data_IF_018005986292
#
_entry.id   IF_018005986292
#
_cell.length_a   1.000
_cell.length_b   1.000
_cell.length_c   1.000
_cell.angle_alpha   90.00
_cell.angle_beta   90.00
_cell.angle_gamma   90.00
#
_symmetry.space_group_name_H-M   'P 1'
#
loop_
_entity.id
_entity.type
_entity.pdbx_description
1 polymer ?
#
# COMPACT_ATOMS: atom_id res chain seq x y z
N UNK A 1 -1.42 -29.40 9.08
CA UNK A 1 -1.34 -29.08 7.62
C UNK A 1 -0.94 -27.09 7.40
N UNK A 2 -0.32 -27.42 6.53
CA UNK A 2 0.74 -25.96 6.48
C UNK A 2 0.23 -24.81 5.70
N UNK A 3 -0.85 -24.09 6.76
CA UNK A 3 -1.07 -22.62 5.99
C UNK A 3 -0.17 -21.70 5.74
N UNK A 4 1.51 -22.08 6.21
CA UNK A 4 2.56 -21.57 5.97
C UNK A 4 3.52 -21.87 5.28
N UNK A 5 2.87 -22.60 4.23
CA UNK A 5 3.67 -22.93 3.04
C UNK A 5 2.98 -22.02 1.67
N UNK A 6 1.58 -21.52 1.43
CA UNK A 6 1.15 -21.08 1.25
C UNK A 6 1.07 -19.34 1.14
N UNK A 7 1.71 -19.19 2.34
CA UNK A 7 1.78 -17.74 2.60
C UNK A 7 3.06 -17.16 2.27
N UNK A 8 4.41 -17.91 2.40
CA UNK A 8 5.52 -17.70 1.83
C UNK A 8 6.01 -17.83 0.75
N UNK A 9 5.14 -18.49 -0.10
CA UNK A 9 5.18 -18.53 -1.71
C UNK A 9 4.41 -17.24 -2.30
N UNK A 10 3.47 -16.57 -1.67
CA UNK A 10 2.86 -15.41 -2.28
C UNK A 10 3.12 -14.90 -1.85
N UNK A 11 4.14 -14.14 -0.39
CA UNK A 11 5.12 -13.23 -0.38
C UNK A 11 6.01 -13.11 -1.10
N UNK A 12 6.75 -14.04 -1.27
CA UNK A 12 7.93 -14.22 -2.08
C UNK A 12 7.81 -13.85 -3.63
N UNK A 13 6.66 -14.29 -4.30
CA UNK A 13 6.48 -13.97 -5.40
C UNK A 13 6.26 -12.58 -5.66
N UNK A 14 5.53 -11.53 -4.78
CA UNK A 14 5.22 -10.21 -4.74
C UNK A 14 6.05 -9.36 -4.51
N UNK A 15 7.52 -9.57 -3.48
CA UNK A 15 8.39 -9.44 -3.02
C UNK A 15 9.39 -9.43 -4.63
N UNK A 16 9.70 -10.46 -5.41
CA UNK A 16 10.15 -10.72 -6.38
C UNK A 16 9.97 -9.69 -7.51
N UNK A 17 8.25 -9.72 -7.68
CA UNK A 17 8.04 -8.72 -8.82
C UNK A 17 8.36 -7.44 -8.78
N UNK A 18 7.79 -7.17 -7.55
CA UNK A 18 7.92 -5.94 -7.38
C UNK A 18 9.42 -5.48 -7.41
N UNK A 19 10.30 -6.33 -6.85
CA UNK A 19 12.07 -5.87 -6.76
C UNK A 19 12.70 -6.20 -8.51
N UNK A 20 11.79 -6.90 -8.91
CA UNK A 20 11.79 -6.71 -10.87
C UNK A 20 11.83 -5.26 -11.57
N UNK A 21 10.74 -5.00 -10.91
CA UNK A 21 10.45 -3.73 -11.68
C UNK A 21 11.18 -2.52 -11.13
N UNK A 22 11.59 -2.48 -9.73
CA UNK A 22 12.63 -1.75 -9.30
C UNK A 22 13.72 -1.88 -9.57
N UNK A 23 14.15 -2.72 -9.58
CA UNK A 23 15.57 -2.98 -10.49
C UNK A 23 15.39 -2.76 -11.96
N UNK A 24 14.41 -3.28 -12.65
CA UNK A 24 14.79 -2.79 -13.97
C UNK A 24 14.49 -1.22 -14.15
N UNK A 25 14.04 -0.76 -13.25
CA UNK A 25 13.35 0.56 -13.50
C UNK A 25 14.38 1.69 -14.19
N UNK A 26 15.83 1.39 -13.53
CA UNK A 26 16.64 2.16 -13.96
C UNK A 26 17.70 1.80 -14.63
N UNK A 27 17.23 0.83 -15.54
CA UNK A 27 18.43 0.00 -17.09
C UNK A 27 17.28 0.15 -18.25
N UNK A 28 15.77 1.11 -18.00
CA UNK A 28 15.53 1.04 -19.57
C UNK A 28 15.50 2.47 -19.62
N UNK A 29 15.38 2.79 -21.21
CA UNK A 29 15.87 3.84 -21.18
C UNK A 29 14.32 4.51 -22.41
N UNK A 30 13.43 4.87 -20.60
CA UNK A 30 12.15 5.71 -20.81
C UNK A 30 12.65 6.30 -19.82
N UNK A 31 11.75 8.00 -20.26
CA UNK A 31 11.46 8.95 -19.52
C UNK A 31 11.50 8.78 -17.95
N UNK A 32 12.56 9.75 -17.19
CA UNK A 32 12.01 9.71 -15.75
C UNK A 32 11.03 9.71 -14.93
N UNK A 33 10.32 10.80 -15.73
CA UNK A 33 8.61 10.84 -14.88
C UNK A 33 7.95 9.64 -15.30
N UNK A 34 8.14 8.45 -16.01
CA UNK A 34 7.70 7.28 -16.31
C UNK A 34 8.06 6.50 -15.35
N UNK A 35 9.37 6.36 -15.13
CA UNK A 35 10.33 5.55 -14.53
C UNK A 35 9.52 5.70 -12.78
N UNK A 36 9.90 7.19 -12.47
CA UNK A 36 9.50 7.32 -11.07
C UNK A 36 7.77 7.21 -11.01
N UNK A 37 6.91 7.58 -11.90
CA UNK A 37 6.01 6.93 -11.59
C UNK A 37 5.64 4.88 -11.68
N UNK A 38 6.03 4.53 -11.97
CA UNK A 38 6.55 2.89 -12.30
C UNK A 38 6.84 2.81 -10.76
N UNK A 39 7.85 3.04 -10.26
CA UNK A 39 8.51 2.82 -8.65
C UNK A 39 6.79 3.46 -7.97
N UNK A 40 6.22 4.17 -7.80
CA UNK A 40 5.46 4.74 -7.29
C UNK A 40 4.22 3.96 -6.81
N UNK A 41 3.84 3.45 -8.54
CA UNK A 41 2.31 2.11 -8.54
C UNK A 41 3.00 1.04 -7.80
N UNK A 42 4.26 0.25 -7.72
CA UNK A 42 4.90 -1.11 -7.58
C UNK A 42 5.10 -0.75 -5.98
N UNK A 43 5.52 0.38 -5.80
CA UNK A 43 5.75 0.34 -3.90
C UNK A 43 4.13 0.39 -3.34
N UNK A 44 3.27 1.37 -4.30
CA UNK A 44 1.91 1.05 -3.73
C UNK A 44 1.49 -0.24 -3.05
N UNK A 45 1.46 -0.94 -4.32
CA UNK A 45 0.69 -2.17 -4.70
C UNK A 45 1.47 -3.24 -3.56
N UNK A 46 2.97 -3.06 -3.36
CA UNK A 46 3.74 -3.92 -2.47
C UNK A 46 3.40 -3.37 -1.14
N UNK A 47 3.38 -2.22 -0.60
CA UNK A 47 2.43 -1.94 0.58
C UNK A 47 1.07 -2.53 1.34
N UNK A 48 0.06 -2.29 -0.17
CA UNK A 48 -0.94 -2.87 -0.11
C UNK A 48 -1.14 -4.87 0.21
N UNK A 49 0.00 -4.98 -0.03
CA UNK A 49 -0.34 -6.57 -0.54
C UNK A 49 0.54 -6.98 0.99
N UNK A 50 1.68 -6.29 1.04
CA UNK A 50 2.51 -6.63 2.77
C UNK A 50 1.34 -6.26 3.99
N UNK A 51 0.45 -5.42 4.21
CA UNK A 51 -0.53 -4.89 4.93
C UNK A 51 -1.41 -5.66 4.84
N UNK A 52 -2.22 -6.13 3.94
CA UNK A 52 -3.05 -7.62 3.90
C UNK A 52 -1.85 -9.05 5.09
N UNK A 53 -1.07 -8.91 4.18
CA UNK A 53 -0.33 -10.12 4.75
C UNK A 53 -0.04 -9.89 6.05
N UNK A 54 0.29 -9.11 6.62
CA UNK A 54 0.75 -8.63 8.08
C UNK A 54 -0.32 -8.70 8.99
N UNK A 55 -1.66 -8.33 8.59
CA UNK A 55 -2.36 -8.47 9.56
C UNK A 55 -3.54 -9.82 9.47
N UNK A 56 -3.37 -10.66 8.33
CA UNK A 56 -3.67 -12.14 8.63
C UNK A 56 -3.21 -13.06 9.10
N UNK A 57 -1.84 -12.94 8.77
CA UNK A 57 -1.01 -14.74 9.34
C UNK A 57 0.38 -13.34 10.40
N UNK A 58 0.33 -12.19 10.48
CA UNK A 58 1.99 -11.61 11.03
C UNK A 58 1.02 -11.75 12.90
N UNK A 59 2.37 -11.36 13.58
CA UNK A 59 2.05 -10.97 14.99
C UNK A 59 1.07 -9.83 15.19
N UNK A 60 1.03 -8.96 16.67
CA UNK A 60 0.95 -7.79 16.57
C UNK A 60 2.32 -6.75 16.74
N UNK A 61 1.72 -5.25 15.91
CA UNK A 61 2.97 -4.85 15.66
C UNK A 61 3.51 -4.29 16.89
N UNK A 62 3.27 -4.26 18.09
CA UNK A 62 4.25 -4.19 19.33
C UNK A 62 5.31 -5.56 19.58
N UNK A 63 5.19 -6.40 18.87
CA UNK A 63 5.63 -7.68 19.19
C UNK A 63 7.40 -7.04 18.39
N UNK A 64 7.93 -7.64 19.68
CA UNK A 64 9.56 -7.49 19.42
C UNK A 64 10.45 -7.47 18.20
N UNK A 65 11.61 -7.04 17.90
CA UNK A 65 12.49 -7.39 16.41
C UNK A 65 12.97 -8.87 16.27
N UNK A 66 12.75 -9.30 17.17
CA UNK A 66 13.39 -10.75 17.58
C UNK A 66 12.81 -11.86 16.97
N UNK A 67 11.25 -11.60 16.73
CA UNK A 67 10.05 -12.54 16.61
C UNK A 67 10.01 -12.65 15.38
N UNK A 68 9.97 -13.90 14.56
CA UNK A 68 9.88 -13.85 13.41
C UNK A 68 8.44 -14.75 12.85
N UNK A 69 7.38 -13.26 13.40
CA UNK A 69 5.60 -13.50 12.96
C UNK A 69 5.57 -12.42 11.53
N UNK A 70 6.69 -11.79 11.01
CA UNK A 70 6.76 -10.82 9.93
C UNK A 70 6.76 -11.62 8.62
N UNK A 71 6.20 -10.98 7.91
CA UNK A 71 6.22 -11.65 6.59
C UNK A 71 7.75 -12.23 5.79
N UNK A 72 7.84 -13.10 4.54
CA UNK A 72 9.00 -13.12 4.15
C UNK A 72 9.55 -11.62 2.89
N UNK A 73 10.26 -11.44 3.65
CA UNK A 73 10.92 -9.98 2.69
C UNK A 73 12.41 -10.27 1.75
N UNK A 74 11.87 -10.16 0.51
CA UNK A 74 12.86 -10.16 -0.36
C UNK A 74 13.06 -8.13 -0.11
N UNK A 75 15.21 -8.73 -0.45
CA UNK A 75 15.60 -6.82 -0.23
C UNK A 75 15.92 -7.12 -1.62
N UNK A 76 15.93 -7.49 -2.68
CA UNK A 76 16.70 -7.86 -3.67
C UNK A 76 16.02 -8.54 -4.80
N UNK A 77 16.21 -8.19 -6.43
CA UNK A 77 16.16 -9.13 -7.31
C UNK A 77 16.43 -9.79 -7.63
N UNK A 78 15.97 -11.10 -7.71
CA UNK A 78 16.91 -12.39 -8.07
C UNK A 78 17.26 -12.92 -9.34
N UNK A 79 18.38 -12.42 -9.91
CA UNK A 79 18.35 -13.19 -11.39
C UNK A 79 19.31 -14.26 -11.42
N UNK A 80 18.41 -15.67 -11.27
CA UNK A 80 18.84 -16.61 -11.87
C UNK A 80 20.00 -17.86 -11.99
N UNK A 81 21.21 -17.15 -10.90
CA UNK A 81 22.06 -18.15 -10.79
C UNK A 81 22.59 -18.84 -9.66
N UNK A 82 21.61 -18.65 -8.69
CA UNK A 82 21.67 -19.13 -7.19
C UNK A 82 20.04 -19.58 -6.99
N UNK A 83 19.64 -20.87 -7.52
CA UNK A 83 17.79 -21.73 -7.48
C UNK A 83 18.60 -22.41 -5.93
N UNK A 84 19.43 -22.69 -5.31
CA UNK A 84 18.79 -22.44 -3.52
C UNK A 84 18.22 -21.76 -3.26
N UNK A 85 17.26 -21.72 -3.68
CA UNK A 85 15.82 -21.55 -3.02
C UNK A 85 15.93 -20.51 -1.77
N UNK A 86 16.31 -19.20 -1.75
CA UNK A 86 16.37 -18.34 -0.50
C UNK A 86 15.05 -18.49 0.44
N UNK A 87 14.32 -19.57 1.17
CA UNK A 87 13.64 -19.46 1.98
C UNK A 87 13.90 -19.02 3.14
N UNK A 88 13.94 -17.27 3.09
CA UNK A 88 14.82 -16.62 3.70
C UNK A 88 13.76 -16.92 5.35
N UNK A 89 13.95 -16.84 6.67
CA UNK A 89 12.95 -16.97 7.46
C UNK A 89 12.38 -16.02 7.42
N UNK A 90 10.99 -15.61 8.15
CA UNK A 90 10.23 -14.83 8.28
C UNK A 90 10.70 -14.06 9.00
N UNK A 91 10.69 -12.34 8.15
CA UNK A 91 11.47 -11.29 8.94
C UNK A 91 10.31 -11.00 10.44
N UNK A 92 11.43 -9.52 11.00
CA UNK A 92 9.81 -9.99 11.85
C UNK A 92 8.52 -8.77 11.73
N UNK A 93 7.40 -8.68 12.72
CA UNK A 93 6.70 -7.74 12.54
C UNK A 93 7.02 -6.18 12.05
N UNK A 94 8.04 -5.92 13.16
CA UNK A 94 8.70 -4.95 13.02
C UNK A 94 9.13 -4.18 11.93
N UNK A 95 10.06 -5.10 11.14
CA UNK A 95 10.82 -5.11 9.62
C UNK A 95 9.40 -5.16 8.46
N UNK A 96 8.47 -5.89 8.43
CA UNK A 96 7.41 -5.83 7.91
C UNK A 96 6.97 -4.52 7.85
N UNK A 97 6.42 -3.63 9.00
CA UNK A 97 5.90 -2.43 9.04
C UNK A 97 7.05 -1.13 8.65
N UNK A 98 8.38 -1.60 8.34
CA UNK A 98 8.93 -0.72 8.31
C UNK A 98 8.98 -0.80 6.23
N UNK A 99 8.96 -1.88 5.78
CA UNK A 99 8.79 -2.38 4.65
C UNK A 99 8.02 -1.53 4.24
N UNK A 100 6.39 -1.24 4.76
CA UNK A 100 5.02 -1.01 4.21
C UNK A 100 5.50 0.46 4.03
N UNK A 101 5.92 1.39 5.47
CA UNK A 101 6.22 2.96 5.74
C UNK A 101 6.76 3.01 4.24
N UNK A 102 8.15 2.62 4.37
CA UNK A 102 8.76 2.37 3.26
C UNK A 102 8.59 2.69 1.72
N UNK A 103 7.76 1.78 1.39
CA UNK A 103 7.26 2.07 0.06
C UNK A 103 5.96 3.14 0.18
N UNK A 104 5.18 3.30 1.23
CA UNK A 104 3.89 4.40 1.29
C UNK A 104 4.73 5.89 1.02
N UNK A 105 5.99 6.00 1.49
CA UNK A 105 6.70 6.96 1.49
C UNK A 105 7.19 7.15 -0.04
N UNK A 106 7.61 5.95 -0.67
CA UNK A 106 7.91 6.24 -2.22
C UNK A 106 6.80 6.33 -3.31
N UNK A 107 5.97 5.49 -2.88
CA UNK A 107 4.73 6.15 -3.39
C UNK A 107 3.86 7.14 -3.53
N UNK A 108 3.68 8.17 -1.84
CA UNK A 108 3.78 9.31 -1.99
C UNK A 108 4.72 10.32 -2.96
N UNK A 109 6.02 10.17 -2.25
CA UNK A 109 6.90 10.84 -3.31
C UNK A 109 6.36 10.97 -5.00
N UNK A 110 6.50 9.13 -5.82
CA UNK A 110 6.29 9.64 -7.30
C UNK A 110 4.90 8.97 -8.11
N UNK A 111 3.61 9.24 -7.49
CA UNK A 111 2.82 8.90 -7.42
C UNK A 111 2.22 10.45 -8.24
N UNK A 112 1.16 10.67 -9.40
CA UNK A 112 0.79 11.74 -9.32
C UNK A 112 -0.53 11.91 -8.18
N UNK A 113 -0.81 13.35 -8.46
CA UNK A 113 -2.51 13.74 -7.79
C UNK A 113 -3.79 13.14 -8.21
N UNK A 114 -3.49 13.17 -9.47
CA UNK A 114 -5.03 12.53 -9.98
C UNK A 114 -4.36 11.57 -11.17
N UNK A 115 -5.07 11.05 -11.72
CA UNK A 115 -5.35 10.27 -12.90
C UNK A 115 -6.45 11.04 -14.14
N UNK A 116 -5.91 10.61 -15.43
CA UNK A 116 -7.22 11.24 -16.71
C UNK A 116 -7.34 10.49 -17.34
N UNK A 117 -8.47 10.11 -18.17
CA UNK A 117 -8.94 9.64 -19.43
C UNK A 117 -8.49 8.19 -18.92
N UNK A 118 -8.15 7.23 -19.71
CA UNK A 118 -8.04 5.69 -19.63
C UNK A 118 -7.35 5.17 -18.28
N UNK A 119 -6.40 6.30 -17.73
CA UNK A 119 -5.97 5.72 -16.22
C UNK A 119 -6.68 5.42 -15.00
N UNK A 120 -7.61 6.73 -14.92
CA UNK A 120 -8.91 6.67 -13.70
C UNK A 120 -9.11 4.87 -13.16
N UNK A 121 -8.76 5.00 -12.05
CA UNK A 121 -8.52 3.81 -11.14
C UNK A 121 -7.10 3.65 -10.90
N UNK A 122 -6.02 3.81 -11.39
CA UNK A 122 -4.69 3.98 -10.83
C UNK A 122 -4.84 4.75 -9.59
N UNK A 123 -3.97 4.11 -8.41
CA UNK A 123 -3.29 4.26 -7.02
C UNK A 123 -2.91 5.90 -7.27
N UNK A 124 -3.34 6.80 -7.08
CA UNK A 124 -2.63 8.19 -6.88
C UNK A 124 -2.05 8.57 -5.15
N UNK A 125 -1.29 9.55 -5.41
CA UNK A 125 -0.66 10.42 -4.18
C UNK A 125 -1.80 10.60 -2.52
N UNK A 126 -3.08 10.85 -2.73
CA UNK A 126 -3.75 10.42 -1.51
C UNK A 126 -4.18 8.93 -1.12
N UNK A 127 -4.84 8.07 -2.64
CA UNK A 127 -4.26 6.86 -1.93
C UNK A 127 -2.96 6.07 -1.57
N UNK A 128 -2.03 6.64 -1.39
CA UNK A 128 -0.27 6.12 -0.61
C UNK A 128 -0.87 7.01 0.88
N UNK A 129 -1.33 8.37 0.76
CA UNK A 129 -1.81 8.60 2.26
C UNK A 129 -2.42 7.96 2.58
N UNK A 130 -3.76 7.87 2.20
CA UNK A 130 -4.92 7.13 3.09
C UNK A 130 -4.21 6.05 3.22
N UNK A 131 -3.42 4.55 2.88
CA UNK A 131 -3.20 3.73 2.94
C UNK A 131 -2.35 3.78 3.85
N UNK A 132 -1.20 4.94 4.05
CA UNK A 132 -0.59 4.79 5.14
C UNK A 132 -1.03 5.50 6.66
N UNK A 133 -2.25 5.95 6.56
CA UNK A 133 -2.99 6.51 7.41
C UNK A 133 -3.73 5.23 8.08
N UNK A 134 -3.76 4.51 7.51
CA UNK A 134 -4.70 3.31 7.99
C UNK A 134 -3.37 2.08 8.53
N UNK A 135 -2.55 2.22 7.96
CA UNK A 135 -0.89 1.50 8.76
C UNK A 135 -0.65 2.33 9.87
N UNK A 136 -0.51 3.23 9.97
CA UNK A 136 -0.34 4.12 11.70
C UNK A 136 -1.17 3.72 12.43
N UNK A 137 -2.56 3.71 12.01
CA UNK A 137 -3.55 3.87 12.81
C UNK A 137 -3.69 2.56 13.47
N UNK A 138 -3.37 1.29 12.41
CA UNK A 138 -3.04 -0.11 13.31
C UNK A 138 -2.43 -0.41 14.30
N UNK A 139 -0.30 0.23 13.80
CA UNK A 139 -0.01 0.48 14.84
C UNK A 139 0.14 0.84 16.24
N UNK A 140 -0.85 1.85 15.94
CA UNK A 140 -1.06 3.05 16.96
C UNK A 140 -1.48 2.34 17.91
N UNK A 141 -3.30 1.54 17.42
CA UNK A 141 -3.89 0.82 18.21
C UNK A 141 -3.81 -0.57 18.97
N UNK A 142 -2.43 -0.77 18.74
CA UNK A 142 -1.89 -1.95 19.46
C UNK A 142 -0.60 -1.94 20.12
N UNK A 143 0.11 -0.69 19.92
CA UNK A 143 1.48 -0.26 20.73
C UNK A 143 1.00 0.98 21.83
N UNK A 144 -0.30 1.29 21.46
CA UNK A 144 -0.53 2.65 22.74
C UNK A 144 0.63 3.67 21.97
N UNK A 145 1.15 4.35 21.54
CA UNK A 145 1.83 4.83 20.84
C UNK A 145 1.00 5.96 20.39
N UNK A 146 0.71 7.30 20.86
CA UNK A 146 0.57 8.40 20.65
C UNK A 146 1.29 9.18 19.67
N UNK A 147 2.50 9.01 19.21
CA UNK A 147 2.85 9.66 18.06
C UNK A 147 2.85 8.79 16.71
N UNK A 148 1.57 7.93 16.93
CA UNK A 148 1.65 7.16 15.58
C UNK A 148 0.28 7.78 15.19
N UNK A 149 -0.77 8.09 16.65
CA UNK A 149 -1.68 8.79 16.06
C UNK A 149 -2.03 10.18 15.35
N UNK A 150 -0.99 10.80 15.76
CA UNK A 150 -1.01 12.20 15.52
C UNK A 150 -0.39 11.86 13.76
N UNK A 151 0.33 11.42 13.69
CA UNK A 151 1.44 10.80 12.45
C UNK A 151 0.07 10.23 11.26
N UNK A 152 -0.60 9.34 11.68
CA UNK A 152 -1.91 9.05 11.07
C UNK A 152 -2.88 10.18 10.71
N UNK A 153 -3.22 10.93 11.86
CA UNK A 153 -3.88 12.62 11.54
C UNK A 153 -3.30 12.88 10.59
N UNK A 154 -2.20 13.11 10.38
CA UNK A 154 -1.45 13.71 9.49
C UNK A 154 -1.55 13.90 8.06
N UNK A 155 -1.25 11.93 8.24
CA UNK A 155 -1.35 11.65 6.62
C UNK A 155 -3.33 11.77 6.25
N UNK A 156 -4.29 11.78 7.10
CA UNK A 156 -5.93 12.10 6.75
C UNK A 156 -5.47 13.23 6.37
N UNK A 157 -5.03 14.08 6.91
CA UNK A 157 -5.04 16.30 6.58
C UNK A 157 -4.66 16.22 5.52
N UNK A 158 -3.41 14.90 4.81
CA UNK A 158 -2.96 15.54 3.80
C UNK A 158 -3.87 15.05 2.61
N UNK A 159 -4.94 14.28 2.60
CA UNK A 159 -6.48 13.47 1.54
C UNK A 159 -7.28 14.44 2.06
N UNK A 160 -7.24 15.12 3.67
CA UNK A 160 -8.58 16.04 3.16
C UNK A 160 -8.46 17.48 2.68
N UNK A 161 -7.55 17.81 2.71
CA UNK A 161 -6.99 19.38 2.61
C UNK A 161 -6.20 19.50 1.24
N UNK A 162 -6.27 17.82 0.58
CA UNK A 162 -6.32 18.44 -1.03
C UNK A 162 -7.44 18.69 -2.00
N UNK A 163 -9.03 18.87 -1.13
CA UNK A 163 -9.63 18.81 -1.91
C UNK A 163 -10.13 18.22 -3.64
N UNK A 164 -9.56 17.11 -3.32
CA UNK A 164 -9.81 16.25 -4.64
C UNK A 164 -11.18 15.38 -3.97
N UNK A 165 -11.37 14.60 -3.53
CA UNK A 165 -12.30 13.94 -2.72
C UNK A 165 -13.49 14.71 -2.47
N UNK A 166 -14.75 13.83 -2.24
CA UNK A 166 -16.01 14.34 -1.14
C UNK A 166 -16.70 13.16 -1.49
N UNK A 167 -17.28 12.85 0.43
CA UNK A 167 -18.73 12.16 -0.04
C UNK A 167 -19.52 12.11 -1.23
N UNK A 168 -20.14 10.89 -1.61
CA UNK A 168 -21.37 10.48 -1.67
C UNK A 168 -22.32 11.29 -1.56
N UNK A 169 -22.27 12.61 -1.36
CA UNK A 169 -23.70 13.15 -0.94
C UNK A 169 -25.07 12.63 -0.98
N UNK A 170 -25.57 12.09 -0.51
CA UNK A 170 -27.32 11.96 -0.75
C UNK A 170 -28.20 12.79 -0.34
N UNK A 171 -28.04 14.40 -0.72
CA UNK A 171 -28.90 14.98 -0.39
C UNK A 171 -28.47 16.55 -1.17
N UNK A 172 -29.20 16.79 -2.51
CA UNK A 172 -28.98 18.13 -3.30
C UNK A 172 -30.10 18.99 -3.09
N UNK A 173 -30.06 20.03 -2.57
CA UNK A 173 -31.39 20.57 -2.73
C UNK A 173 -32.51 20.15 -1.88
N UNK A 174 -32.61 19.41 -0.80
CA UNK A 174 -33.76 18.94 -0.39
C UNK A 174 -34.77 17.89 -0.93
N UNK A 175 -33.98 17.31 -2.00
CA UNK A 175 -34.27 16.07 -2.81
C UNK A 175 -33.60 14.92 -2.30
N UNK A 176 -33.83 13.96 -2.37
CA UNK A 176 -33.17 12.36 -2.10
C UNK A 176 -32.01 12.66 -2.93
N UNK A 177 -31.19 13.18 -2.71
CA UNK A 177 -29.43 12.79 -3.85
C UNK A 177 -29.31 11.23 -3.42
N UNK A 178 -28.15 11.04 -4.77
CA UNK A 178 -27.73 9.60 -4.64
C UNK A 178 -27.34 9.32 -3.11
N UNK A 179 -28.16 7.80 -3.60
CA UNK A 179 -28.29 7.39 -2.25
C UNK A 179 -26.54 6.68 -1.82
N UNK A 180 -26.32 6.31 -0.47
CA UNK A 180 -25.20 5.68 -0.42
C UNK A 180 -24.56 4.21 -1.06
N UNK A 181 -26.10 3.84 -1.57
CA UNK A 181 -26.36 2.61 -2.27
C UNK A 181 -25.55 2.85 -3.96
N UNK A 182 -25.81 4.08 -4.03
CA UNK A 182 -25.32 4.06 -5.59
C UNK A 182 -23.83 4.39 -5.44
N UNK A 183 -23.01 4.61 -4.44
CA UNK A 183 -21.33 4.22 -4.19
C UNK A 183 -20.73 2.97 -5.37
N UNK A 184 -21.97 1.82 -5.56
CA UNK A 184 -21.55 0.50 -5.85
C UNK A 184 -22.18 -0.12 -6.57
N UNK A 185 -22.73 1.13 -7.51
CA UNK A 185 -23.06 1.14 -9.54
C UNK A 185 -22.08 1.31 -9.99
N UNK A 186 -22.19 0.75 -10.95
CA UNK A 186 -21.12 0.62 -12.33
C UNK A 186 -20.90 2.60 -12.55
N UNK A 187 -21.95 3.01 -12.52
CA UNK A 187 -21.94 4.20 -12.72
C UNK A 187 -20.92 5.46 -11.59
N UNK A 188 -20.93 4.88 -11.15
CA UNK A 188 -20.29 5.45 -9.71
C UNK A 188 -18.82 5.25 -10.10
N UNK A 189 -18.41 4.11 -10.74
CA UNK A 189 -16.77 3.72 -10.55
C UNK A 189 -15.85 4.85 -10.72
N UNK A 190 -14.88 4.97 -10.18
CA UNK A 190 -13.68 6.16 -9.78
C UNK A 190 -14.87 7.23 -9.32
N UNK A 191 -15.53 7.26 -9.17
CA UNK A 191 -16.08 8.62 -8.58
C UNK A 191 -15.41 9.81 -7.50
N UNK A 192 -16.11 10.10 -6.95
CA UNK A 192 -15.60 11.84 -6.01
C UNK A 192 -15.09 11.26 -4.72
N UNK A 193 -15.54 9.87 -4.48
CA UNK A 193 -15.16 8.89 -2.77
C UNK A 193 -14.11 7.93 -3.27
N UNK A 194 -13.68 7.57 -4.70
CA UNK A 194 -12.83 6.58 -4.84
C UNK A 194 -11.45 6.71 -4.88
N UNK A 195 -10.79 6.36 -3.48
CA UNK A 195 -9.26 6.88 -3.45
C UNK A 195 -8.95 5.40 -3.77
N UNK A 196 -8.75 4.50 -3.95
CA UNK A 196 -8.41 2.73 -4.64
C UNK A 196 -9.29 1.99 -4.59
#
# INVERSE_FOLDING_TARGET
MDLLIPYGLITITLSQRANAILYWADKVPIAADKINQRKGEVSFLRALAYFNIIRIYGGRPDVAEEDKYGAVIMSEFITSSDLEVVIKPRSSVAETYNLILSDLDNAIAYLPKAWGGSDKGRANKYSAFALKAKVLMTMAGTSGNADLWSKASAACDSVIGSNSFSLWNTVKNGAMGNSYADLFKKDAENGVESLF
#
